data_IF_026662344196
#
_entry.id   IF_026662344196
#
_cell.length_a   1.000
_cell.length_b   1.000
_cell.length_c   1.000
_cell.angle_alpha   90.00
_cell.angle_beta   90.00
_cell.angle_gamma   90.00
#
_symmetry.space_group_name_H-M   'P 1'
#
loop_
_entity.id
_entity.type
_entity.pdbx_description
1 polymer ?
#
# COMPACT_ATOMS: atom_id res chain seq x y z
N UNK A 1 10.09 17.60 35.22
CA UNK A 1 8.59 17.16 34.54
C UNK A 1 8.66 16.04 34.18
N UNK A 2 7.82 14.76 35.37
CA UNK A 2 7.60 13.51 35.32
C UNK A 2 6.01 13.13 35.38
N UNK A 3 5.26 13.27 34.52
CA UNK A 3 4.18 12.79 34.44
C UNK A 3 4.05 11.08 34.44
N UNK A 4 3.34 11.01 35.82
CA UNK A 4 3.10 9.98 35.99
C UNK A 4 2.30 8.84 34.67
N UNK A 5 2.59 7.20 34.61
CA UNK A 5 1.59 6.44 33.64
C UNK A 5 0.96 6.97 33.25
N UNK A 6 -0.16 7.54 34.19
CA UNK A 6 -2.07 8.03 33.87
C UNK A 6 -1.62 8.55 32.75
N UNK A 7 -0.43 9.71 33.00
CA UNK A 7 -0.65 10.83 32.14
C UNK A 7 0.15 10.66 30.72
N UNK A 8 0.63 9.94 30.69
CA UNK A 8 1.50 9.18 29.66
C UNK A 8 0.57 8.24 28.98
N UNK A 9 0.04 7.58 29.40
CA UNK A 9 -0.89 6.76 28.66
C UNK A 9 -2.38 7.41 28.35
N UNK A 10 -2.67 8.54 28.84
CA UNK A 10 -3.76 9.54 28.29
C UNK A 10 -2.97 9.80 27.14
N UNK A 11 -1.62 11.12 27.02
CA UNK A 11 -0.97 10.93 25.82
C UNK A 11 -0.80 10.29 25.01
N UNK A 12 -0.44 9.20 24.91
CA UNK A 12 -0.41 8.24 24.08
C UNK A 12 -2.00 7.49 23.30
N UNK A 13 -2.81 7.58 24.52
CA UNK A 13 -4.28 7.39 23.64
C UNK A 13 -4.63 8.80 22.66
N UNK A 14 -4.39 9.60 23.59
CA UNK A 14 -4.60 10.89 22.11
C UNK A 14 -3.88 11.41 21.14
N UNK A 15 -2.73 11.00 21.05
CA UNK A 15 -2.17 11.24 20.39
C UNK A 15 -2.45 9.82 18.80
N UNK A 16 -2.65 8.94 19.60
CA UNK A 16 -3.36 8.12 18.69
C UNK A 16 -4.90 8.00 18.19
N UNK A 17 -5.41 8.61 18.67
CA UNK A 17 -6.63 9.25 18.33
C UNK A 17 -6.34 10.31 17.46
N UNK A 18 -5.73 11.25 17.21
CA UNK A 18 -5.18 12.40 16.48
C UNK A 18 -4.60 11.76 15.44
N UNK A 19 -3.59 10.86 15.32
CA UNK A 19 -3.48 10.02 14.69
C UNK A 19 -4.18 9.48 13.60
N UNK A 20 -5.41 8.97 13.99
CA UNK A 20 -6.65 8.57 13.41
C UNK A 20 -7.44 9.32 13.32
N UNK A 21 -7.67 10.87 12.97
CA UNK A 21 -8.26 11.36 12.84
C UNK A 21 -8.10 11.19 11.30
N UNK A 22 -9.44 11.34 10.34
CA UNK A 22 -9.19 11.57 9.15
C UNK A 22 -8.87 12.60 8.42
N UNK A 23 -7.63 12.82 8.06
CA UNK A 23 -7.32 13.94 7.29
C UNK A 23 -8.71 14.73 6.12
N UNK A 24 -8.96 15.56 6.47
CA UNK A 24 -9.82 15.85 5.34
C UNK A 24 -9.59 15.54 3.84
N UNK A 25 -10.35 14.78 3.61
CA UNK A 25 -10.51 13.58 2.14
C UNK A 25 -8.63 12.95 2.33
N UNK A 26 -9.55 11.23 2.58
CA UNK A 26 -8.96 10.20 2.97
C UNK A 26 -7.95 9.49 1.22
N UNK A 27 -6.84 10.45 1.19
CA UNK A 27 -5.79 10.02 -0.02
C UNK A 27 -5.85 8.28 0.06
N UNK A 28 -5.10 8.59 1.44
CA UNK A 28 -5.15 6.92 1.60
C UNK A 28 -6.48 5.75 1.49
N UNK A 29 -7.46 6.35 1.77
CA UNK A 29 -8.90 5.45 1.29
C UNK A 29 -9.03 5.13 -0.60
N UNK A 30 -8.55 6.48 -0.99
CA UNK A 30 -8.59 6.53 -2.38
C UNK A 30 -7.45 5.42 -2.80
N UNK A 31 -6.18 5.94 -2.18
CA UNK A 31 -4.90 5.25 -2.81
C UNK A 31 -5.11 3.57 -2.32
N UNK A 32 -5.92 2.98 -1.54
CA UNK A 32 -6.59 1.67 -1.24
C UNK A 32 -7.14 0.72 -2.26
N UNK A 33 -8.50 1.78 -2.20
CA UNK A 33 -9.00 1.55 -3.29
C UNK A 33 -8.91 1.36 -4.72
N UNK A 34 -7.63 2.16 -5.18
CA UNK A 34 -7.16 2.30 -6.51
C UNK A 34 -5.82 1.31 -6.33
N UNK A 35 -6.13 0.40 -5.08
CA UNK A 35 -5.09 -0.59 -5.58
C UNK A 35 -5.66 -2.07 -6.23
N UNK A 36 -6.08 -2.31 -7.54
CA UNK A 36 -6.98 -3.20 -8.34
C UNK A 36 -6.06 -3.94 -9.20
N UNK A 37 -4.42 -3.61 -9.18
CA UNK A 37 -3.40 -4.57 -10.11
C UNK A 37 -2.76 -4.86 -9.04
N UNK A 38 -3.03 -6.48 -9.21
CA UNK A 38 -2.21 -7.47 -8.47
C UNK A 38 -0.91 -8.44 -9.24
N UNK A 39 0.14 -8.85 -8.80
CA UNK A 39 0.95 -9.71 -9.54
C UNK A 39 0.63 -11.30 -9.00
N UNK A 40 0.12 -11.92 -9.60
CA UNK A 40 -0.01 -13.42 -9.12
C UNK A 40 1.03 -14.31 -9.03
N UNK A 41 1.88 -13.76 -8.85
CA UNK A 41 3.22 -14.66 -8.45
C UNK A 41 3.67 -14.49 -6.65
N UNK A 42 3.58 -13.18 -6.53
CA UNK A 42 4.30 -12.62 -5.27
C UNK A 42 2.79 -12.08 -4.40
N UNK A 43 1.30 -12.07 -4.79
CA UNK A 43 0.62 -11.49 -4.59
C UNK A 43 0.44 -9.87 -4.46
N UNK A 44 1.65 -9.16 -4.24
CA UNK A 44 1.79 -7.85 -4.36
C UNK A 44 0.76 -6.86 -5.19
N UNK A 45 0.18 -5.66 -4.40
CA UNK A 45 -1.28 -5.16 -4.73
C UNK A 45 -0.31 -3.68 -5.54
N UNK A 46 -0.78 -3.29 -6.77
CA UNK A 46 -0.10 -1.79 -7.28
C UNK A 46 -1.26 -0.93 -7.80
N UNK A 47 -0.85 -0.12 -7.69
CA UNK A 47 -2.06 1.08 -7.61
C UNK A 47 -2.71 0.84 -9.52
N UNK A 48 -4.11 1.13 -9.84
CA UNK A 48 -4.65 0.69 -10.58
C UNK A 48 -4.03 1.97 -12.19
N UNK A 49 -3.79 2.92 -11.56
CA UNK A 49 -2.74 3.94 -12.21
C UNK A 49 -1.35 3.53 -12.81
N UNK A 50 -0.63 2.44 -11.95
CA UNK A 50 0.25 2.00 -12.29
C UNK A 50 0.72 1.32 -14.09
N UNK A 51 1.14 2.00 -14.40
CA UNK A 51 1.67 1.81 -16.20
C UNK A 51 2.40 0.55 -16.40
N UNK A 52 2.56 -0.04 -17.66
CA UNK A 52 3.04 -1.40 -17.84
C UNK A 52 4.39 -1.66 -17.75
N UNK A 53 4.72 -0.67 -17.83
CA UNK A 53 6.83 -0.59 -17.54
C UNK A 53 6.75 -0.72 -15.69
N UNK A 54 6.14 0.04 -15.24
CA UNK A 54 6.53 -0.51 -13.94
C UNK A 54 6.00 -1.86 -13.45
N UNK A 55 4.87 -2.22 -13.96
CA UNK A 55 4.47 -3.70 -14.03
C UNK A 55 6.06 -4.79 -14.53
N UNK A 56 6.35 -4.43 -15.75
CA UNK A 56 7.29 -5.23 -15.83
C UNK A 56 8.71 -5.02 -15.43
N UNK A 57 9.12 -4.14 -14.94
CA UNK A 57 10.36 -3.86 -13.60
C UNK A 57 9.92 -4.79 -12.98
N UNK A 58 8.81 -4.82 -12.07
CA UNK A 58 9.02 -5.47 -10.84
C UNK A 58 8.71 -6.99 -11.42
N UNK A 59 8.65 -7.13 -12.85
CA UNK A 59 8.29 -9.03 -13.21
C UNK A 59 9.99 -9.39 -13.49
N UNK A 60 10.41 -8.23 -14.37
CA UNK A 60 12.37 -8.38 -14.35
C UNK A 60 12.89 -8.78 -13.13
N UNK A 61 12.39 -7.76 -11.99
CA UNK A 61 13.14 -7.57 -10.61
C UNK A 61 13.08 -8.64 -9.71
N UNK A 62 11.58 -9.05 -9.89
CA UNK A 62 10.93 -10.16 -8.53
C UNK A 62 11.16 -11.36 -9.35
N UNK A 63 10.47 -11.46 -10.45
CA UNK A 63 10.32 -13.35 -11.33
C UNK A 63 11.05 -13.19 -12.43
N UNK A 64 12.64 -12.73 -12.15
CA UNK A 64 13.16 -13.13 -13.70
C UNK A 64 13.35 -14.38 -14.74
N UNK A 65 12.35 -15.30 -13.98
CA UNK A 65 12.18 -16.69 -14.74
C UNK A 65 10.88 -16.74 -14.72
N UNK A 66 10.24 -16.03 -14.78
CA UNK A 66 8.30 -16.01 -14.64
C UNK A 66 8.25 -14.65 -16.21
N UNK A 67 7.23 -14.90 -16.87
CA UNK A 67 6.73 -14.08 -17.68
C UNK A 67 6.31 -12.84 -16.79
N UNK A 68 6.35 -11.70 -18.13
CA UNK A 68 5.45 -10.67 -17.66
C UNK A 68 3.78 -11.04 -17.48
N UNK A 69 3.58 -11.79 -18.10
CA UNK A 69 2.00 -11.95 -18.47
C UNK A 69 1.11 -13.21 -17.39
N UNK A 70 2.41 -13.86 -16.75
CA UNK A 70 2.15 -14.60 -15.83
C UNK A 70 2.01 -14.06 -14.46
N UNK A 71 2.48 -12.60 -14.32
CA UNK A 71 2.67 -12.19 -13.26
C UNK A 71 1.29 -11.44 -13.34
N UNK A 72 1.37 -10.69 -14.59
CA UNK A 72 0.21 -9.75 -14.63
C UNK A 72 -0.38 -10.10 -15.76
N UNK A 73 -1.49 -11.24 -16.23
CA UNK A 73 -2.37 -11.61 -17.00
C UNK A 73 -3.02 -10.67 -17.61
N UNK A 74 -3.39 -9.14 -17.06
CA UNK A 74 -4.50 -8.70 -17.78
C UNK A 74 -3.47 -7.74 -18.58
N UNK A 75 -2.35 -7.64 -18.66
CA UNK A 75 -1.29 -7.04 -19.35
C UNK A 75 -1.24 -8.21 -21.44
N UNK A 76 -1.54 -9.18 -20.76
CA UNK A 76 -1.94 -10.11 -22.49
C UNK A 76 -3.06 -9.85 -22.94
N UNK A 77 -3.04 -9.06 -24.17
CA UNK A 77 -3.89 -8.52 -25.23
C UNK A 77 -4.35 -9.95 -26.03
#
# INVERSE_FOLDING_TARGET
MGGGNGQKSKTARLRNLEKQKPAKGSQLDSNKKAMTIQCKVCMQAFICTTTEVKCREHAEAKHPKSDVYACFPHLQK
#
